data_IF_806863612960
#
_entry.id   IF_806863612960
#
_cell.length_a   1.000
_cell.length_b   1.000
_cell.length_c   1.000
_cell.angle_alpha   90.00
_cell.angle_beta   90.00
_cell.angle_gamma   90.00
#
_symmetry.space_group_name_H-M   'P 1'
#
loop_
_entity.id
_entity.type
_entity.pdbx_description
1 polymer ?
#
# COMPACT_ATOMS: atom_id res chain seq x y z
N UNK A 1 -8.80 52.07 -42.73
CA UNK A 1 -7.52 51.50 -41.80
C UNK A 1 -7.98 51.21 -40.32
N UNK A 2 -8.29 52.51 -39.93
CA UNK A 2 -8.65 52.15 -38.11
C UNK A 2 -9.60 50.91 -37.82
N UNK A 3 -10.19 50.35 -38.77
CA UNK A 3 -11.17 49.10 -38.49
C UNK A 3 -10.67 47.76 -38.64
N UNK A 4 -9.31 47.80 -39.44
CA UNK A 4 -8.60 46.39 -39.08
C UNK A 4 -7.69 46.41 -38.08
N UNK A 5 -7.42 47.72 -37.72
CA UNK A 5 -6.18 47.36 -36.45
C UNK A 5 -7.19 47.16 -35.31
N UNK A 6 -8.45 47.47 -34.94
CA UNK A 6 -8.89 47.09 -33.94
C UNK A 6 -9.27 44.88 -34.08
N UNK A 7 -9.38 44.70 -35.28
CA UNK A 7 -9.56 43.47 -35.05
C UNK A 7 -8.28 42.58 -34.95
N UNK A 8 -7.69 42.76 -35.41
CA UNK A 8 -5.72 42.09 -35.03
C UNK A 8 -6.21 42.34 -33.32
N UNK A 9 -6.60 43.54 -32.73
CA UNK A 9 -6.09 43.42 -31.18
C UNK A 9 -7.28 42.61 -30.46
N UNK A 10 -8.58 42.34 -31.18
CA UNK A 10 -9.23 41.36 -30.63
C UNK A 10 -9.16 40.03 -30.42
N UNK A 11 -8.20 39.45 -31.73
CA UNK A 11 -7.51 38.01 -32.14
C UNK A 11 -6.89 37.32 -30.96
N UNK A 12 -5.39 38.54 -30.60
CA UNK A 12 -4.57 38.04 -29.56
C UNK A 12 -4.74 38.03 -28.04
N UNK A 13 -6.06 38.68 -27.77
CA UNK A 13 -6.83 38.26 -26.58
C UNK A 13 -7.13 36.75 -26.52
N UNK A 14 -7.49 36.35 -27.41
CA UNK A 14 -8.23 34.94 -27.47
C UNK A 14 -7.37 33.94 -27.41
N UNK A 15 -6.16 33.93 -27.61
CA UNK A 15 -4.55 33.18 -27.55
C UNK A 15 -4.18 33.28 -26.49
N UNK A 16 -5.15 33.16 -25.83
CA UNK A 16 -4.71 32.98 -24.45
C UNK A 16 -4.60 31.31 -23.65
N UNK A 17 -3.87 30.78 -24.01
CA UNK A 17 -3.51 29.10 -23.52
C UNK A 17 -3.79 28.07 -24.53
N UNK A 18 -3.22 28.39 -25.80
CA UNK A 18 -3.01 27.51 -27.00
C UNK A 18 -1.39 27.32 -26.55
N UNK A 19 -0.89 26.54 -26.13
CA UNK A 19 0.17 25.80 -25.94
C UNK A 19 0.35 24.81 -24.75
N UNK A 20 1.20 23.33 -25.16
CA UNK A 20 1.13 22.56 -23.77
C UNK A 20 1.55 22.33 -22.55
N UNK A 21 2.20 23.81 -22.22
CA UNK A 21 2.68 24.08 -20.85
C UNK A 21 2.01 24.76 -19.61
N UNK A 22 0.87 24.91 -19.53
CA UNK A 22 -0.34 25.13 -18.48
C UNK A 22 -0.83 23.49 -18.10
N UNK A 23 0.04 22.46 -18.45
CA UNK A 23 -0.15 21.47 -16.96
C UNK A 23 -0.35 22.13 -15.73
N UNK A 24 -1.11 23.28 -15.70
CA UNK A 24 -1.50 23.03 -14.05
C UNK A 24 -1.77 21.10 -13.41
N UNK A 25 -0.73 21.00 -12.75
CA UNK A 25 -0.42 20.24 -11.84
C UNK A 25 -1.56 20.51 -11.04
N UNK A 26 -3.19 20.22 -11.40
CA UNK A 26 -4.11 19.93 -10.05
C UNK A 26 -3.00 19.55 -8.90
N UNK A 27 -3.50 20.34 -7.86
CA UNK A 27 -2.57 20.05 -6.89
C UNK A 27 -3.24 18.41 -6.78
N UNK A 28 -2.40 17.24 -6.38
CA UNK A 28 -2.75 15.62 -6.61
C UNK A 28 -3.17 15.96 -5.02
N UNK A 29 -4.57 15.42 -5.04
CA UNK A 29 -5.17 15.57 -4.12
C UNK A 29 -4.87 14.99 -2.73
N UNK A 30 -4.88 15.71 -1.72
CA UNK A 30 -3.68 15.21 -0.70
C UNK A 30 -4.33 14.23 0.27
N UNK A 31 -3.67 13.21 -0.22
CA UNK A 31 -4.19 11.72 1.14
C UNK A 31 -4.17 12.12 2.45
N UNK A 32 -5.16 11.93 2.63
CA UNK A 32 -5.48 11.71 4.40
C UNK A 32 -5.56 10.51 5.28
N UNK A 33 -5.33 10.59 6.35
CA UNK A 33 -5.64 9.56 7.05
C UNK A 33 -6.21 8.41 6.58
N UNK A 34 -7.84 9.23 6.76
CA UNK A 34 -9.31 8.44 6.68
C UNK A 34 -8.71 7.84 5.42
N UNK A 35 -8.38 8.12 4.23
CA UNK A 35 -8.04 7.34 2.86
C UNK A 35 -6.98 6.13 3.16
N UNK A 36 -6.35 6.02 3.82
CA UNK A 36 -5.39 4.95 4.62
C UNK A 36 -6.42 3.65 5.65
N UNK A 37 -6.73 4.55 5.94
CA UNK A 37 -7.91 3.71 7.00
C UNK A 37 -8.32 2.64 6.60
N UNK A 38 -8.66 1.39 7.07
CA UNK A 38 -9.64 0.13 6.69
C UNK A 38 -8.37 -1.21 6.13
N UNK A 39 -9.01 -1.93 5.37
CA UNK A 39 -8.51 -3.34 4.86
C UNK A 39 -7.79 -3.11 3.63
N UNK A 40 -6.94 -3.58 3.46
CA UNK A 40 -5.92 -3.63 2.47
C UNK A 40 -5.52 -5.05 2.20
N UNK A 41 -5.46 -5.49 0.68
CA UNK A 41 -5.22 -7.12 0.13
C UNK A 41 -4.15 -6.75 -0.55
N UNK A 42 -3.21 -7.80 -1.04
CA UNK A 42 -2.09 -7.93 -2.09
C UNK A 42 -2.61 -8.65 -2.97
N UNK A 43 -2.74 -7.82 -4.21
CA UNK A 43 -3.56 -8.26 -5.28
C UNK A 43 -2.54 -9.72 -5.72
N UNK A 44 -1.31 -10.05 -5.60
CA UNK A 44 -0.53 -11.29 -6.27
C UNK A 44 -1.07 -12.31 -4.81
N UNK A 45 -0.59 -12.08 -3.60
CA UNK A 45 -0.18 -13.57 -2.68
C UNK A 45 -1.74 -13.54 -1.57
N UNK A 46 -2.59 -12.18 -1.87
CA UNK A 46 -3.74 -12.12 -0.73
C UNK A 46 -3.38 -12.06 0.69
N UNK A 47 -2.07 -11.89 0.61
CA UNK A 47 -1.38 -10.90 2.50
C UNK A 47 -2.34 -9.83 2.98
N UNK A 48 -2.36 -9.23 3.57
CA UNK A 48 -3.35 -8.90 4.79
C UNK A 48 -2.61 -7.26 5.21
N UNK A 49 -3.00 -5.80 4.84
CA UNK A 49 -2.80 -4.92 6.15
C UNK A 49 -3.93 -4.51 6.87
N UNK A 50 -4.07 -3.88 7.74
CA UNK A 50 -5.23 -3.32 8.45
C UNK A 50 -4.66 -2.04 8.61
N UNK A 51 -4.80 -0.96 8.53
CA UNK A 51 -4.92 0.49 9.39
C UNK A 51 -5.90 0.84 9.95
N UNK A 52 -5.54 1.09 11.34
CA UNK A 52 -7.22 1.59 12.29
C UNK A 52 -6.77 2.83 12.08
N UNK A 53 -8.04 3.29 12.97
CA UNK A 53 -7.96 5.04 13.16
C UNK A 53 -7.22 5.29 14.36
N UNK A 54 -6.96 4.64 14.91
CA UNK A 54 -6.49 4.77 16.19
C UNK A 54 -4.45 5.05 16.18
N UNK A 55 -4.07 4.86 15.09
CA UNK A 55 -2.92 4.76 14.62
C UNK A 55 -2.29 3.43 14.45
N UNK A 56 -2.70 2.05 14.98
CA UNK A 56 -2.16 0.77 14.63
C UNK A 56 -2.25 0.14 13.65
N UNK A 57 -1.63 -0.60 13.18
CA UNK A 57 -1.74 -1.50 12.44
C UNK A 57 -1.30 -2.77 12.53
N UNK A 58 -2.28 -3.79 11.31
CA UNK A 58 -2.05 -5.06 11.24
C UNK A 58 -1.50 -5.85 10.53
N UNK A 59 -0.89 -7.02 9.93
CA UNK A 59 -0.29 -7.28 9.35
C UNK A 59 -0.18 -9.21 9.18
N UNK A 60 -1.36 -9.73 7.95
CA UNK A 60 -0.95 -10.99 7.61
C UNK A 60 -0.75 -11.70 6.83
N UNK A 61 -0.12 -12.76 7.24
CA UNK A 61 0.30 -13.25 6.24
C UNK A 61 1.58 -13.03 4.81
N UNK A 62 2.14 -12.10 5.61
CA UNK A 62 3.66 -10.99 4.96
C UNK A 62 4.69 -11.43 4.43
N UNK A 63 5.18 -11.95 3.53
CA UNK A 63 6.33 -12.66 2.91
C UNK A 63 7.55 -11.34 3.50
N UNK A 64 8.27 -12.11 4.67
CA UNK A 64 9.66 -11.40 5.26
C UNK A 64 10.06 -10.11 4.89
N UNK A 65 9.98 -9.69 3.21
CA UNK A 65 10.44 -9.18 2.31
C UNK A 65 9.80 -7.13 2.66
N UNK A 66 8.39 -7.43 3.29
CA UNK A 66 8.10 -6.15 4.13
C UNK A 66 8.91 -5.87 5.01
N UNK A 67 9.75 -6.69 5.77
CA UNK A 67 10.45 -6.15 7.30
C UNK A 67 11.79 -5.59 7.31
N UNK A 68 12.55 -5.76 6.12
CA UNK A 68 13.64 -5.92 5.70
C UNK A 68 14.61 -5.05 6.25
N UNK A 69 14.92 -4.74 7.39
CA UNK A 69 15.76 -3.24 7.84
C UNK A 69 16.81 -4.25 8.32
N UNK A 70 16.75 -5.40 9.17
CA UNK A 70 18.07 -6.08 9.58
C UNK A 70 17.42 -8.00 9.66
N UNK A 71 17.94 -8.43 8.65
CA UNK A 71 17.16 -10.07 8.18
C UNK A 71 17.54 -10.90 9.20
N UNK A 72 18.03 -11.33 9.85
CA UNK A 72 18.61 -12.28 10.71
C UNK A 72 17.65 -12.52 12.26
N UNK A 73 18.12 -11.05 12.65
CA UNK A 73 18.13 -10.97 14.47
C UNK A 73 16.72 -10.91 14.68
N UNK A 74 15.77 -10.91 14.10
CA UNK A 74 14.26 -10.73 13.98
C UNK A 74 13.37 -11.38 14.03
N UNK A 75 13.24 -12.69 13.47
CA UNK A 75 12.80 -13.71 12.90
C UNK A 75 12.19 -14.38 13.97
N UNK A 76 11.36 -15.13 14.11
CA UNK A 76 10.80 -16.42 14.80
C UNK A 76 11.93 -17.76 14.46
N UNK A 77 12.72 -18.10 15.29
CA UNK A 77 13.28 -19.31 15.24
C UNK A 77 13.04 -20.59 15.21
N UNK A 78 12.96 -21.79 14.38
CA UNK A 78 13.53 -21.52 12.94
C UNK A 78 12.37 -20.81 11.83
N UNK A 79 13.07 -19.78 11.13
CA UNK A 79 12.72 -19.39 9.89
C UNK A 79 12.40 -19.71 8.46
N UNK A 80 11.78 -20.37 7.47
CA UNK A 80 11.47 -20.94 6.42
C UNK A 80 11.09 -20.03 5.29
N UNK A 81 12.06 -19.18 4.74
CA UNK A 81 11.51 -17.78 4.09
C UNK A 81 11.13 -18.55 2.45
N UNK A 82 11.43 -19.63 2.59
CA UNK A 82 10.45 -20.22 1.10
C UNK A 82 8.79 -20.38 1.35
N UNK A 83 8.67 -20.80 2.31
CA UNK A 83 6.99 -21.47 3.24
C UNK A 83 6.57 -20.68 4.11
N UNK A 84 7.39 -19.92 5.03
CA UNK A 84 6.87 -19.74 6.36
C UNK A 84 6.39 -18.00 5.92
N UNK A 85 5.05 -17.30 6.46
CA UNK A 85 4.59 -16.01 6.34
C UNK A 85 4.60 -15.59 7.95
N UNK A 86 4.63 -13.88 7.79
CA UNK A 86 4.77 -13.31 9.26
C UNK A 86 3.08 -12.59 9.07
N UNK A 87 2.93 -12.78 10.48
CA UNK A 87 1.78 -12.03 10.84
C UNK A 87 2.78 -10.52 11.54
N UNK A 88 2.20 -9.18 11.43
CA UNK A 88 3.16 -8.36 12.63
C UNK A 88 1.54 -7.20 13.00
N UNK A 89 2.40 -6.82 13.73
CA UNK A 89 1.48 -5.65 14.34
C UNK A 89 2.24 -4.28 14.31
N UNK A 90 1.85 -3.06 14.99
CA UNK A 90 2.87 -1.95 15.42
C UNK A 90 1.83 -0.60 15.31
N UNK A 91 2.49 0.21 15.06
CA UNK A 91 1.66 1.86 14.50
C UNK A 91 2.16 2.55 13.26
N UNK A 92 1.01 2.91 12.89
CA UNK A 92 1.68 3.83 11.27
C UNK A 92 1.16 5.52 11.93
N UNK A 93 2.21 5.92 10.41
CA UNK A 93 1.66 7.40 10.67
C UNK A 93 1.68 7.83 8.60
N UNK A 94 0.62 8.71 8.56
CA UNK A 94 0.91 9.34 7.19
C UNK A 94 1.90 10.30 7.12
N UNK A 95 2.75 10.46 6.54
CA UNK A 95 3.31 11.52 6.57
C UNK A 95 3.67 12.14 4.62
N UNK A 96 3.38 13.43 4.64
CA UNK A 96 3.47 13.94 3.11
C UNK A 96 5.29 13.72 2.86
N UNK A 97 5.39 13.32 2.07
CA UNK A 97 6.72 14.05 1.79
C UNK A 97 6.85 15.05 0.85
N UNK A 98 7.50 16.10 1.34
CA UNK A 98 8.02 17.20 1.13
C UNK A 98 8.53 17.53 -0.40
N UNK A 99 9.14 16.46 -1.22
CA UNK A 99 9.56 16.79 -2.16
C UNK A 99 8.87 15.58 -3.33
N UNK A 100 7.81 15.31 -3.11
CA UNK A 100 7.21 14.21 -4.40
C UNK A 100 5.39 14.17 -4.16
N UNK A 101 5.09 13.82 -5.19
CA UNK A 101 3.82 13.87 -5.33
C UNK A 101 2.96 12.49 -4.82
N UNK A 102 4.16 11.66 -3.97
CA UNK A 102 2.88 10.81 -3.34
C UNK A 102 3.28 10.34 -1.36
N UNK A 103 2.27 10.11 -0.94
CA UNK A 103 2.50 10.04 0.49
C UNK A 103 2.83 9.12 0.77
N UNK A 104 3.72 9.04 1.77
CA UNK A 104 4.96 7.98 2.88
C UNK A 104 3.63 7.40 3.81
N UNK A 105 3.49 6.46 4.37
CA UNK A 105 2.97 5.74 5.21
C UNK A 105 3.98 5.01 6.24
N UNK A 106 4.54 5.70 7.66
CA UNK A 106 5.67 5.06 8.04
C UNK A 106 4.83 3.99 9.05
N UNK A 107 5.40 2.96 9.04
CA UNK A 107 4.79 1.74 10.09
C UNK A 107 5.76 1.60 11.12
N UNK A 108 5.82 1.87 12.32
CA UNK A 108 7.25 1.02 13.23
C UNK A 108 6.18 -0.08 14.08
N UNK A 109 6.85 -1.04 13.40
CA UNK A 109 6.33 -2.39 14.18
C UNK A 109 6.88 -2.84 15.45
N UNK A 110 5.95 -3.42 16.71
CA UNK A 110 6.13 -3.89 17.31
C UNK A 110 6.45 -5.47 17.57
N UNK A 111 5.36 -6.14 17.04
CA UNK A 111 5.57 -7.24 17.28
C UNK A 111 6.06 -8.31 15.92
N UNK A 112 6.46 -9.24 15.32
CA UNK A 112 6.20 -10.39 14.39
C UNK A 112 5.75 -11.74 14.92
N UNK A 113 4.97 -12.22 13.79
CA UNK A 113 4.51 -13.83 14.51
C UNK A 113 5.01 -14.40 13.60
N UNK A 114 4.70 -15.68 13.70
CA UNK A 114 4.95 -17.06 12.70
C UNK A 114 4.24 -18.41 13.46
N UNK A 115 2.96 -18.86 13.36
CA UNK A 115 1.99 -19.36 14.01
C UNK A 115 1.96 -18.82 15.69
N UNK A 116 2.25 -19.72 16.23
CA UNK A 116 2.53 -19.70 18.23
C UNK A 116 4.22 -18.63 18.52
N UNK A 117 4.84 -18.41 17.82
CA UNK A 117 5.97 -17.85 18.11
C UNK A 117 5.96 -16.12 18.07
N UNK A 118 6.79 -15.21 18.64
CA UNK A 118 6.02 -13.93 18.44
C UNK A 118 7.64 -13.33 18.73
N UNK A 119 8.38 -12.63 18.22
CA UNK A 119 9.50 -11.74 18.65
C UNK A 119 9.10 -10.34 18.27
N UNK A 120 9.26 -9.59 20.22
CA UNK A 120 9.66 -8.01 19.64
C UNK A 120 10.19 -7.58 18.97
N UNK A 121 9.61 -6.27 18.53
CA UNK A 121 10.37 -5.36 17.83
C UNK A 121 10.35 -3.92 18.35
N UNK A 122 11.20 -3.22 17.29
CA UNK A 122 10.95 -2.36 17.57
C UNK A 122 11.67 -1.51 16.05
N UNK A 123 11.44 -1.24 14.63
CA UNK A 123 11.54 -1.12 13.64
C UNK A 123 10.61 -0.30 12.35
N UNK A 124 11.32 0.50 11.64
CA UNK A 124 10.41 1.29 11.25
C UNK A 124 10.58 0.83 9.90
N UNK A 125 9.59 0.89 8.89
CA UNK A 125 9.23 0.80 7.44
C UNK A 125 8.35 1.52 7.05
N UNK A 126 8.21 1.85 5.95
CA UNK A 126 7.26 2.69 5.22
C UNK A 126 7.13 2.31 3.70
N UNK A 127 5.66 2.51 3.31
CA UNK A 127 5.11 1.94 2.61
C UNK A 127 4.74 3.58 1.60
N UNK A 128 4.58 3.70 0.33
CA UNK A 128 4.36 4.53 -0.85
C UNK A 128 2.75 4.81 -0.94
N UNK A 129 2.13 5.14 -0.74
CA UNK A 129 0.58 5.60 -1.21
C UNK A 129 0.45 6.70 -2.07
N UNK A 130 -0.07 6.05 -3.34
CA UNK A 130 -0.37 7.40 -4.34
C UNK A 130 -1.96 7.13 -4.93
N UNK A 131 -2.61 8.28 -5.15
CA UNK A 131 -4.05 8.36 -5.61
C UNK A 131 -3.88 7.99 -6.43
N UNK A 132 -4.49 7.05 -7.56
CA UNK A 132 -5.34 7.27 -8.99
C UNK A 132 -6.43 7.34 -9.01
N UNK A 133 -7.17 8.10 -9.71
CA UNK A 133 -7.96 9.20 -9.69
C UNK A 133 -8.82 8.59 -8.07
N UNK A 134 -9.76 7.96 -8.43
CA UNK A 134 -10.82 7.97 -6.73
C UNK A 134 -10.30 6.60 -6.19
N UNK A 135 -9.22 6.01 -6.18
CA UNK A 135 -8.44 4.76 -6.25
C UNK A 135 -7.29 5.17 -5.42
N UNK A 136 -7.01 5.00 -4.28
CA UNK A 136 -5.73 4.76 -3.88
C UNK A 136 -4.77 3.56 -3.81
N UNK A 137 -3.87 3.42 -4.20
CA UNK A 137 -2.95 2.42 -4.17
C UNK A 137 -1.85 2.07 -3.27
N UNK A 138 -1.89 1.40 -2.19
CA UNK A 138 0.20 1.13 -1.61
C UNK A 138 0.52 0.45 -2.20
N UNK A 139 1.79 1.18 -2.49
CA UNK A 139 3.68 0.49 -3.35
C UNK A 139 4.10 0.71 -2.16
N UNK A 140 4.61 -0.79 -1.75
CA UNK A 140 6.35 -1.27 -1.15
C UNK A 140 6.80 -1.79 -2.54
N UNK A 141 8.09 -1.71 -1.93
CA UNK A 141 9.04 -3.08 -3.11
C UNK A 141 8.75 -4.16 -3.69
N UNK A 142 8.01 -4.03 -4.91
CA UNK A 142 7.20 -5.13 -5.38
C UNK A 142 5.95 -5.56 -5.22
N UNK A 143 4.94 -4.46 -4.78
CA UNK A 143 4.02 -4.82 -3.92
C UNK A 143 2.76 -3.64 -4.34
N UNK A 144 1.54 -4.14 -5.04
CA UNK A 144 0.52 -3.45 -5.18
C UNK A 144 -0.82 -4.00 -4.16
N UNK A 145 -1.32 -3.07 -2.97
CA UNK A 145 -2.10 -3.47 -2.29
C UNK A 145 -3.82 -2.56 -2.75
N UNK A 146 -4.82 -3.13 -2.89
CA UNK A 146 -6.04 -2.92 -3.18
C UNK A 146 -6.93 -2.65 -1.68
N UNK A 147 -7.29 -1.92 -1.78
CA UNK A 147 -8.23 -1.31 -0.24
C UNK A 147 -9.38 -1.91 -0.60
N UNK A 148 -10.19 -2.84 0.57
CA UNK A 148 -11.34 -3.63 0.43
C UNK A 148 -12.47 -2.75 0.61
N UNK A 149 -13.40 -3.12 -0.36
CA UNK A 149 -14.99 -2.25 -0.22
C UNK A 149 -14.88 -2.10 1.36
N UNK A 150 -15.33 -4.00 1.73
CA UNK A 150 -15.56 -4.37 3.13
C UNK A 150 -14.62 -4.98 4.12
N UNK A 151 -14.21 -5.71 4.60
CA UNK A 151 -12.97 -7.27 5.12
C UNK A 151 -12.38 -7.34 3.73
N UNK A 152 -11.10 -7.40 4.13
CA UNK A 152 -10.48 -8.19 3.24
C UNK A 152 -10.72 -9.82 3.52
N UNK A 153 -11.08 -10.95 2.88
CA UNK A 153 -11.11 -11.99 3.52
C UNK A 153 -10.12 -12.57 3.64
N UNK A 154 -9.39 -13.59 3.87
CA UNK A 154 -8.09 -14.44 4.05
C UNK A 154 -8.04 -15.17 2.59
N UNK A 155 -7.28 -15.45 2.30
CA UNK A 155 -7.59 -16.61 1.09
C UNK A 155 -7.63 -17.91 1.87
N UNK A 156 -7.92 -18.69 1.36
CA UNK A 156 -8.23 -20.31 2.09
C UNK A 156 -6.75 -20.78 2.26
N UNK A 157 -6.39 -21.48 3.53
CA UNK A 157 -5.10 -21.75 3.64
C UNK A 157 -5.31 -23.08 2.70
N UNK A 158 -4.15 -22.79 2.02
CA UNK A 158 -3.69 -24.03 0.57
C UNK A 158 -4.07 -25.43 1.41
N UNK A 159 -5.03 -26.35 1.03
CA UNK A 159 -5.01 -27.35 1.18
C UNK A 159 -4.06 -28.35 1.31
N UNK A 160 -3.30 -28.85 2.24
CA UNK A 160 -2.34 -29.52 2.45
C UNK A 160 -2.51 -30.59 1.21
N UNK A 161 -1.77 -30.79 -0.08
CA UNK A 161 -1.49 -31.86 -0.88
C UNK A 161 -1.72 -33.14 -0.20
N UNK A 162 -2.75 -34.13 0.03
CA UNK A 162 -2.46 -35.15 0.71
C UNK A 162 -3.11 -36.17 1.83
N UNK A 163 -4.46 -35.64 1.43
CA UNK A 163 -5.50 -36.70 1.59
C UNK A 163 -6.18 -37.85 0.44
N UNK A 164 -5.25 -38.22 0.30
CA UNK A 164 -5.98 -39.53 -0.80
C UNK A 164 -6.70 -39.94 -0.12
N UNK A 165 -7.96 -40.05 -0.47
CA UNK A 165 -9.39 -40.76 -0.03
C UNK A 165 -8.99 -42.65 -0.54
N UNK A 166 -8.70 -43.13 0.41
CA UNK A 166 -8.44 -44.62 0.51
C UNK A 166 -10.00 -44.83 0.59
N UNK A 167 -11.03 -45.09 -0.94
CA UNK A 167 -12.39 -45.85 -0.99
C UNK A 167 -11.95 -47.06 -0.13
N UNK A 168 -13.31 -47.74 0.28
CA UNK A 168 -13.00 -48.63 1.76
C UNK A 168 -13.27 -49.94 0.17
N UNK A 169 -12.46 -50.74 0.39
CA UNK A 169 -12.71 -51.90 -0.51
C UNK A 169 -13.73 -52.74 0.33
N UNK A 170 -14.72 -52.90 -0.48
CA UNK A 170 -15.31 -54.11 -0.07
C UNK A 170 -15.20 -55.22 -0.16
#
# INVERSE_FOLDING_TARGET
>A
MRKLVLAILLLAMLTGCFGESCRTYAPTASMTPADVVGSWQHAASGALLHFNADGSFEATDIAERLYSGDREKYRPSPFDQSRDRLDGSGTWQLERDKSEAMSVINLRITALSVGPRTVPGNRSTSLYAQLSGSTVVLGGIGRTYVKCSNECKRAPEPTAPGESRRSPTR
#
